data_IF_902435151371
#
_entry.id   IF_902435151371
#
_cell.length_a   1.000
_cell.length_b   1.000
_cell.length_c   1.000
_cell.angle_alpha   90.00
_cell.angle_beta   90.00
_cell.angle_gamma   90.00
#
_symmetry.space_group_name_H-M   'P 1'
#
loop_
_entity.id
_entity.type
_entity.pdbx_description
1 polymer ?
#
# COMPACT_ATOMS: atom_id res chain seq x y z
N UNK A 1 -4.80 -7.73 -0.75
CA UNK A 1 -4.08 -8.05 0.71
C UNK A 1 -4.41 -9.50 1.12
N UNK A 2 -3.44 -10.23 1.74
CA UNK A 2 -3.52 -11.44 1.85
C UNK A 2 -5.27 -11.42 3.20
N UNK A 3 -5.55 -10.69 3.49
CA UNK A 3 -6.80 -10.51 4.50
C UNK A 3 -7.62 -10.79 3.34
N UNK A 4 -7.39 -10.43 2.46
CA UNK A 4 -8.99 -10.02 1.33
C UNK A 4 -8.90 -11.10 0.91
N UNK A 5 -8.16 -11.85 0.14
CA UNK A 5 -8.17 -13.43 -0.24
C UNK A 5 -8.86 -14.28 0.81
N UNK A 6 -7.75 -14.44 2.18
CA UNK A 6 -8.60 -15.47 3.41
C UNK A 6 -10.26 -14.54 3.73
N UNK A 7 -10.55 -13.49 3.65
CA UNK A 7 -12.11 -13.81 3.61
C UNK A 7 -12.87 -14.12 2.86
N UNK A 8 -12.29 -14.13 1.35
CA UNK A 8 -13.08 -15.32 0.24
C UNK A 8 -12.91 -16.66 0.92
N UNK A 9 -11.52 -17.22 1.36
CA UNK A 9 -11.33 -18.60 1.58
C UNK A 9 -12.51 -18.91 2.90
N UNK A 10 -12.31 -17.79 4.10
CA UNK A 10 -13.30 -17.97 5.01
C UNK A 10 -14.54 -18.37 4.87
N UNK A 11 -15.08 -17.95 3.89
CA UNK A 11 -16.58 -18.17 2.91
C UNK A 11 -16.59 -19.99 2.32
N UNK A 12 -15.56 -20.28 2.52
CA UNK A 12 -15.42 -21.56 1.20
C UNK A 12 -15.23 -21.41 -0.03
N UNK A 13 -15.05 -20.16 -0.67
CA UNK A 13 -15.13 -19.92 -1.84
C UNK A 13 -13.63 -20.15 -2.84
N UNK A 14 -12.11 -19.97 -1.75
CA UNK A 14 -10.68 -20.15 -1.78
C UNK A 14 -10.46 -21.34 -1.18
N UNK A 15 -10.01 -22.31 -1.26
CA UNK A 15 -9.58 -23.34 -0.02
C UNK A 15 -8.28 -22.78 0.95
N UNK A 16 -8.27 -23.06 1.98
CA UNK A 16 -7.51 -22.66 3.29
C UNK A 16 -6.48 -22.57 3.04
N UNK A 17 -5.57 -23.31 2.36
CA UNK A 17 -4.16 -23.40 1.59
C UNK A 17 -3.75 -22.83 0.52
N UNK A 18 -4.84 -21.63 0.36
CA UNK A 18 -4.32 -20.84 -0.89
C UNK A 18 -2.99 -20.31 -1.02
N UNK A 19 -2.38 -19.61 -0.38
CA UNK A 19 -1.05 -19.25 -0.23
C UNK A 19 -0.17 -20.29 -0.09
N UNK A 20 -0.48 -20.99 -0.26
CA UNK A 20 0.83 -21.97 -0.70
C UNK A 20 0.46 -22.72 -2.18
N UNK A 21 -0.38 -22.31 -2.66
CA UNK A 21 -0.48 -23.00 -4.20
C UNK A 21 0.43 -22.41 -5.51
N UNK A 22 1.10 -21.07 -5.04
CA UNK A 22 1.80 -20.96 -5.97
C UNK A 22 3.30 -20.11 -4.93
N UNK A 23 4.10 -19.90 -5.66
CA UNK A 23 5.41 -19.67 -5.36
C UNK A 23 5.80 -18.25 -4.34
N UNK A 24 6.14 -18.11 -3.28
CA UNK A 24 6.38 -16.83 -2.13
C UNK A 24 5.03 -16.57 -1.78
N UNK A 25 4.56 -17.35 -1.12
CA UNK A 25 2.97 -17.27 -0.42
C UNK A 25 2.18 -17.06 -1.33
N UNK A 26 2.10 -16.90 -2.82
CA UNK A 26 1.03 -15.90 -3.49
C UNK A 26 1.11 -15.14 -3.83
N UNK A 27 2.65 -14.46 -3.81
CA UNK A 27 2.74 -13.05 -3.85
C UNK A 27 4.39 -12.83 -5.21
N UNK A 28 3.12 -12.45 -6.17
CA UNK A 28 4.10 -12.46 -7.75
C UNK A 28 5.00 -11.27 -7.38
N UNK A 29 5.05 -9.99 -6.66
CA UNK A 29 5.38 -8.71 -6.66
C UNK A 29 5.55 -8.58 -5.14
N UNK A 30 6.02 -7.42 -5.47
CA UNK A 30 6.11 -6.21 -3.65
C UNK A 30 6.05 -5.10 -4.42
N UNK A 31 5.80 -4.27 -3.40
CA UNK A 31 5.84 -2.60 -3.83
C UNK A 31 5.78 -2.26 -2.06
N UNK A 32 5.74 -1.13 -1.91
CA UNK A 32 5.84 -0.26 -0.63
C UNK A 32 5.06 1.19 -0.92
N UNK A 33 4.92 1.99 0.57
CA UNK A 33 4.17 3.24 0.63
C UNK A 33 5.52 4.63 0.32
N UNK A 34 5.18 5.10 -0.55
CA UNK A 34 6.06 6.27 -0.91
C UNK A 34 5.51 7.74 -0.56
N UNK A 35 6.05 8.75 -0.67
CA UNK A 35 5.74 10.07 -0.75
C UNK A 35 5.56 10.76 -2.21
N UNK A 36 4.54 11.16 -2.50
CA UNK A 36 4.46 12.13 -4.11
C UNK A 36 4.35 13.70 -3.37
N UNK A 37 5.75 14.59 -3.61
CA UNK A 37 5.24 15.64 -3.22
C UNK A 37 5.41 16.79 -4.69
N UNK A 38 5.09 17.71 -4.89
CA UNK A 38 5.11 18.91 -5.42
C UNK A 38 6.45 18.99 -6.03
N UNK A 39 7.00 19.65 -7.49
CA UNK A 39 8.42 19.85 -7.87
C UNK A 39 8.91 20.92 -7.07
N UNK A 40 10.18 20.26 -6.22
CA UNK A 40 11.18 21.54 -6.03
C UNK A 40 10.88 20.79 -4.13
N UNK A 41 9.67 20.16 -3.85
CA UNK A 41 9.61 20.08 -2.10
C UNK A 41 8.80 21.10 -1.87
N UNK A 42 8.95 22.24 -1.69
CA UNK A 42 8.10 23.51 -1.32
C UNK A 42 7.87 23.11 0.35
N UNK A 43 7.80 22.09 1.36
CA UNK A 43 7.93 21.73 2.11
C UNK A 43 8.74 21.14 2.92
N UNK A 44 10.20 20.90 1.79
CA UNK A 44 10.85 19.53 2.42
C UNK A 44 10.33 18.16 3.11
N UNK A 45 9.46 17.90 3.02
CA UNK A 45 9.42 16.41 3.10
C UNK A 45 10.50 15.70 2.92
N UNK A 46 10.92 14.97 3.82
CA UNK A 46 11.59 13.69 3.50
C UNK A 46 11.66 12.43 4.30
N UNK A 47 10.57 12.42 5.57
CA UNK A 47 10.67 11.16 6.23
C UNK A 47 9.08 11.58 6.85
N UNK A 48 8.60 10.63 7.51
CA UNK A 48 7.27 10.35 8.40
C UNK A 48 7.06 11.90 9.43
N UNK A 49 8.13 12.06 10.03
CA UNK A 49 8.22 13.44 11.33
C UNK A 49 7.81 14.26 10.50
N UNK A 50 7.97 14.76 9.30
CA UNK A 50 7.22 16.20 8.49
C UNK A 50 5.70 15.88 8.21
N UNK A 51 5.55 14.66 8.26
CA UNK A 51 4.06 14.50 7.80
C UNK A 51 2.50 14.92 8.32
N UNK A 52 3.34 15.01 10.05
CA UNK A 52 2.66 15.68 11.19
C UNK A 52 2.83 16.98 11.30
N UNK A 53 3.18 17.94 10.81
CA UNK A 53 3.96 19.56 10.71
C UNK A 53 2.62 19.97 10.76
N UNK A 54 2.38 21.06 11.26
CA UNK A 54 1.25 21.59 11.28
C UNK A 54 0.63 22.38 10.10
N UNK A 55 1.30 23.09 9.33
CA UNK A 55 1.93 23.53 8.01
C UNK A 55 0.75 22.25 6.63
N UNK A 56 1.49 21.32 6.83
CA UNK A 56 1.50 19.77 6.00
C UNK A 56 0.00 19.79 5.95
N UNK A 57 -0.43 19.33 4.58
CA UNK A 57 -1.75 19.22 4.36
C UNK A 57 -1.46 17.69 3.79
N UNK A 58 -1.62 16.44 3.99
CA UNK A 58 -1.87 14.94 3.59
C UNK A 58 -2.85 15.05 2.26
N UNK A 59 -2.59 13.73 1.45
CA UNK A 59 -3.32 13.17 0.77
C UNK A 59 -3.16 11.51 1.02
N UNK A 60 -4.12 10.66 1.08
CA UNK A 60 -4.10 9.74 1.50
C UNK A 60 -5.68 9.26 1.08
N UNK A 61 -5.93 7.91 0.51
CA UNK A 61 -7.26 7.12 0.16
C UNK A 61 -7.64 6.19 1.27
N UNK A 62 -8.87 6.28 1.28
CA UNK A 62 -9.44 5.86 2.79
C UNK A 62 -9.55 4.69 3.08
N UNK A 63 -8.88 4.18 4.05
CA UNK A 63 -8.62 3.05 4.55
C UNK A 63 -9.92 2.00 5.06
N UNK A 64 -10.62 2.22 4.90
CA UNK A 64 -11.86 1.38 5.23
C UNK A 64 -12.10 0.84 3.72
N UNK A 65 -12.12 0.91 2.62
CA UNK A 65 -12.61 0.86 1.43
C UNK A 65 -11.24 0.30 0.47
N UNK A 66 -10.01 1.45 0.58
CA UNK A 66 -8.64 1.00 -0.12
C UNK A 66 -7.51 0.76 0.91
N UNK A 67 -6.91 -0.70 -0.16
CA UNK A 67 -5.57 -1.15 -0.20
C UNK A 67 -4.64 -0.20 0.14
N UNK A 68 -4.71 0.56 -0.52
CA UNK A 68 -3.54 1.85 -0.23
C UNK A 68 -3.51 2.75 0.93
N UNK A 69 -5.20 3.12 1.40
CA UNK A 69 -5.32 3.67 2.38
C UNK A 69 -4.74 2.75 3.32
N UNK A 70 -5.14 1.46 3.87
CA UNK A 70 -4.95 0.28 4.85
C UNK A 70 -3.36 0.41 4.93
N UNK A 71 -2.45 0.32 3.60
CA UNK A 71 -1.02 0.25 3.76
C UNK A 71 -0.58 1.42 4.16
N UNK A 72 -0.82 2.70 4.01
CA UNK A 72 -0.35 4.16 4.51
C UNK A 72 -0.33 4.09 5.68
N UNK A 73 -1.78 3.86 6.40
CA UNK A 73 -1.83 3.82 8.04
C UNK A 73 -0.47 2.79 8.36
N UNK A 74 -0.91 1.46 8.18
CA UNK A 74 0.27 0.47 9.09
C UNK A 74 0.99 0.97 8.82
N UNK A 75 2.09 1.73 7.45
CA UNK A 75 3.20 2.50 7.24
C UNK A 75 3.37 3.49 8.22
N UNK A 76 2.68 4.17 7.79
CA UNK A 76 2.70 5.29 9.18
C UNK A 76 2.72 4.84 10.73
N UNK A 77 1.91 4.31 11.22
CA UNK A 77 1.89 3.74 12.58
C UNK A 77 3.82 2.38 12.78
N UNK A 78 4.11 1.55 11.52
CA UNK A 78 5.39 0.64 11.28
C UNK A 78 5.92 1.71 11.59
N UNK A 79 6.42 2.69 11.37
CA UNK A 79 7.64 3.73 11.11
C UNK A 79 7.89 4.32 12.46
N UNK A 80 7.04 4.45 13.18
CA UNK A 80 7.13 4.62 14.32
C UNK A 80 7.50 3.77 15.76
N UNK A 81 7.00 2.49 15.18
CA UNK A 81 6.74 1.49 16.37
C UNK A 81 8.82 0.62 15.43
N UNK A 82 8.79 0.80 14.05
CA UNK A 82 10.01 0.52 13.61
C UNK A 82 11.36 1.51 14.02
N UNK A 83 11.12 2.75 14.58
CA UNK A 83 12.16 3.56 15.23
C UNK A 83 12.39 3.57 16.77
N UNK A 84 11.95 2.51 17.15
CA UNK A 84 12.18 2.13 18.63
C UNK A 84 10.74 3.08 19.08
N UNK A 85 9.98 3.63 18.71
CA UNK A 85 8.62 3.89 19.54
C UNK A 85 7.58 2.67 20.31
N UNK A 86 6.82 3.23 21.02
CA UNK A 86 5.46 2.18 21.61
C UNK A 86 4.15 2.62 20.52
N UNK A 87 2.94 1.63 21.17
CA UNK A 87 2.14 1.51 20.74
C UNK A 87 1.02 3.16 20.85
N UNK A 88 1.73 3.92 22.05
CA UNK A 88 0.88 4.83 22.87
C UNK A 88 1.85 6.13 21.91
N UNK A 89 2.76 6.16 21.32
CA UNK A 89 3.12 7.13 20.45
C UNK A 89 3.04 7.33 19.15
N UNK A 90 2.44 5.43 18.57
CA UNK A 90 2.08 5.04 17.04
C UNK A 90 0.71 5.71 17.24
N UNK A 91 -0.13 5.51 18.19
CA UNK A 91 -1.53 6.14 18.17
C UNK A 91 -1.50 7.73 17.86
N UNK A 92 -0.30 8.25 18.82
CA UNK A 92 -0.47 9.70 19.01
C UNK A 92 -0.11 10.58 17.67
N UNK A 93 0.86 9.55 17.06
CA UNK A 93 1.58 9.86 15.19
C UNK A 93 0.43 9.99 14.12
N UNK A 94 -0.46 8.77 14.43
CA UNK A 94 -1.63 8.28 13.63
C UNK A 94 -2.84 9.38 13.85
N UNK A 95 -2.98 9.90 14.94
CA UNK A 95 -4.17 10.92 15.49
C UNK A 95 -3.52 12.10 14.79
N UNK A 96 -2.18 12.74 15.02
CA UNK A 96 -1.90 13.76 14.03
C UNK A 96 -1.87 13.90 12.23
N UNK A 97 -1.12 12.83 12.10
CA UNK A 97 -1.52 12.49 10.75
C UNK A 97 -2.79 12.79 10.11
N UNK A 98 -3.85 11.90 10.49
CA UNK A 98 -5.32 11.72 10.22
C UNK A 98 -5.73 13.60 10.50
N UNK A 99 -5.08 14.20 11.33
CA UNK A 99 -5.36 15.74 11.60
C UNK A 99 -4.78 16.45 10.85
N UNK A 100 -3.86 15.92 9.81
CA UNK A 100 -3.35 16.65 8.33
C UNK A 100 -4.36 16.11 6.91
N UNK A 101 -5.22 14.96 7.11
CA UNK A 101 -6.11 14.61 6.45
C UNK A 101 -7.06 15.25 6.16
N UNK A 102 -7.18 16.18 5.30
CA UNK A 102 -8.94 16.75 5.46
C UNK A 102 -9.67 15.91 4.45
N UNK A 103 -9.12 15.11 3.25
CA UNK A 103 -9.95 14.13 2.77
C UNK A 103 -9.59 12.53 2.51
N UNK A 104 -10.75 11.84 2.48
CA UNK A 104 -10.29 10.60 2.16
C UNK A 104 -10.82 9.88 1.29
N UNK A 105 -9.98 10.42 -0.50
CA UNK A 105 -10.39 9.95 -1.34
C UNK A 105 -11.15 8.12 -1.47
N UNK A 106 -11.76 7.52 -2.11
CA UNK A 106 -11.56 6.15 -1.77
C UNK A 106 -11.00 4.62 -2.61
N UNK A 107 -9.80 5.58 -3.26
CA UNK A 107 -9.02 4.76 -4.08
C UNK A 107 -8.06 5.35 -4.38
N UNK A 108 -6.78 4.88 -4.35
CA UNK A 108 -5.62 5.67 -4.89
C UNK A 108 -5.25 6.65 -5.70
N UNK A 109 -6.59 6.22 -6.97
CA UNK A 109 -6.43 7.10 -8.17
C UNK A 109 -7.30 8.34 -7.77
N UNK A 110 -8.40 7.94 -6.85
CA UNK A 110 -8.86 8.83 -6.79
C UNK A 110 -8.00 9.78 -5.65
N UNK A 111 -7.36 9.57 -4.88
CA UNK A 111 -6.21 9.98 -4.16
C UNK A 111 -5.41 11.04 -5.12
N UNK A 112 -4.93 10.27 -5.92
CA UNK A 112 -4.47 10.74 -7.24
C UNK A 112 -5.00 12.48 -7.79
N UNK A 113 -5.81 11.48 -8.30
CA UNK A 113 -6.80 13.01 -8.60
C UNK A 113 -7.05 14.15 -7.90
N UNK A 114 -7.31 14.02 -6.57
CA UNK A 114 -7.41 15.09 -5.67
C UNK A 114 -5.93 15.98 -5.54
N UNK A 115 -4.90 15.01 -5.78
CA UNK A 115 -3.56 15.97 -5.27
C UNK A 115 -3.16 16.79 -6.55
N UNK A 116 -3.34 16.07 -7.69
CA UNK A 116 -2.53 16.36 -8.94
C UNK A 116 -3.72 17.17 -9.68
N UNK A 117 -4.97 16.94 -9.90
CA UNK A 117 -6.22 17.78 -10.72
C UNK A 117 -6.66 18.88 -9.91
N UNK A 118 -7.43 18.48 -8.70
CA UNK A 118 -7.23 19.06 -7.43
C UNK A 118 -6.81 20.08 -7.07
N UNK A 119 -5.45 20.07 -6.94
CA UNK A 119 -4.07 20.64 -6.55
C UNK A 119 -4.47 20.50 -4.90
N UNK A 120 -5.20 19.96 -4.03
CA UNK A 120 -5.51 19.63 -2.72
C UNK A 120 -4.27 18.91 -2.22
N UNK A 121 -3.60 19.29 -1.25
CA UNK A 121 -2.48 18.91 -0.39
C UNK A 121 -0.94 19.38 -0.74
N UNK A 122 -0.14 19.23 0.30
CA UNK A 122 1.10 19.05 0.10
C UNK A 122 1.90 17.76 -0.10
N UNK A 123 1.11 16.75 0.71
CA UNK A 123 2.06 15.32 -0.16
C UNK A 123 1.46 14.24 -0.34
N UNK A 124 1.30 13.27 -1.04
CA UNK A 124 0.17 12.11 -0.94
C UNK A 124 0.81 11.10 -0.62
N UNK A 125 0.50 10.20 0.13
CA UNK A 125 0.76 8.73 0.27
C UNK A 125 0.26 7.61 -0.48
N UNK A 126 1.21 6.92 -0.84
CA UNK A 126 0.45 6.51 -2.37
C UNK A 126 1.59 5.27 -2.22
N UNK A 127 1.05 3.80 -3.43
CA UNK A 127 2.11 2.40 -3.62
C UNK A 127 2.78 3.52 -4.84
N UNK A 128 4.10 3.09 -4.12
CA UNK A 128 5.06 3.12 -5.01
C UNK A 128 4.93 3.35 -7.11
N UNK A 129 4.12 2.07 -7.09
CA UNK A 129 3.67 1.75 -8.78
C UNK A 129 3.03 2.93 -8.96
N UNK A 130 1.93 3.58 -8.41
CA UNK A 130 1.10 4.63 -8.72
C UNK A 130 1.83 6.30 -8.49
N UNK A 131 2.62 6.31 -7.37
CA UNK A 131 3.82 7.21 -7.44
C UNK A 131 4.76 7.62 -8.80
N UNK A 132 5.43 6.52 -9.17
CA UNK A 132 6.10 6.33 -10.54
C UNK A 132 5.45 6.30 -11.90
N UNK A 133 3.89 5.95 -11.71
CA UNK A 133 2.86 6.15 -12.75
C UNK A 133 2.60 7.98 -12.69
N UNK A 134 2.58 8.66 -11.48
CA UNK A 134 2.05 9.88 -11.88
C UNK A 134 3.20 10.64 -11.84
N UNK A 135 4.28 10.38 -11.34
CA UNK A 135 5.62 11.26 -11.90
C UNK A 135 5.54 11.82 -13.52
N UNK A 136 5.53 10.20 -14.15
CA UNK A 136 5.55 10.20 -15.82
C UNK A 136 4.34 11.14 -16.72
N UNK A 137 3.15 10.97 -16.17
CA UNK A 137 2.21 11.88 -16.49
C UNK A 137 2.18 13.38 -15.56
N UNK A 138 3.14 13.36 -14.89
CA UNK A 138 2.82 14.85 -14.06
C UNK A 138 3.50 16.03 -15.30
N UNK A 139 4.71 15.33 -16.17
CA UNK A 139 5.50 16.34 -16.84
C UNK A 139 6.90 17.41 -16.21
N UNK A 140 6.63 16.61 -14.88
CA UNK A 140 7.92 17.42 -13.95
C UNK A 140 7.60 18.12 -12.93
N UNK A 141 6.34 17.79 -12.62
CA UNK A 141 5.39 19.09 -11.89
C UNK A 141 5.57 18.73 -10.38
N UNK A 142 6.03 16.85 -10.45
CA UNK A 142 5.65 16.47 -9.46
C UNK A 142 7.19 15.55 -9.17
N UNK A 143 7.33 14.68 -7.54
CA UNK A 143 8.67 14.10 -7.90
C UNK A 143 8.46 13.31 -6.44
N UNK A 144 9.05 12.05 -6.50
CA UNK A 144 8.96 10.80 -5.20
C UNK A 144 9.70 11.72 -4.42
N UNK A 145 9.43 11.14 -3.09
CA UNK A 145 10.23 11.20 -1.88
C UNK A 145 10.38 9.70 -1.14
N UNK A 146 11.19 9.04 -1.02
CA UNK A 146 11.40 7.81 -0.56
C UNK A 146 11.98 7.89 0.88
N UNK A 147 10.99 7.55 2.09
CA UNK A 147 11.36 7.53 3.15
C UNK A 147 12.45 6.56 3.37
N UNK A 148 13.65 6.66 4.80
CA UNK A 148 13.93 6.16 5.12
C UNK A 148 13.87 4.59 5.37
N UNK A 149 12.31 4.32 6.07
CA UNK A 149 11.77 3.47 6.14
C UNK A 149 10.03 3.07 5.92
N UNK A 150 9.89 2.05 5.13
CA UNK A 150 8.48 1.95 5.16
C UNK A 150 8.27 0.13 5.19
N UNK A 151 6.24 -0.31 4.64
CA UNK A 151 6.38 -1.03 4.59
C UNK A 151 6.62 -1.82 3.98
N UNK A 152 6.94 -3.09 4.00
CA UNK A 152 6.89 -4.35 2.64
C UNK A 152 5.33 -4.61 2.01
N UNK A 153 5.10 -3.97 1.40
CA UNK A 153 3.26 -4.65 0.94
C UNK A 153 3.69 -5.51 -0.07
N UNK A 154 2.82 -6.45 0.28
CA UNK A 154 2.67 -8.21 -0.85
C UNK A 154 1.23 -8.24 -1.16
N UNK A 155 1.28 -7.82 -2.28
CA UNK A 155 -0.10 -8.45 -3.17
C UNK A 155 -0.19 -9.76 -3.52
N UNK A 156 -1.36 -10.20 -2.92
CA UNK A 156 -1.33 -11.64 -3.24
C UNK A 156 -2.47 -11.69 -4.16
N UNK A 157 -2.29 -13.11 -4.84
CA UNK A 157 -2.87 -13.60 -6.04
C UNK A 157 -3.48 -15.05 -5.58
N UNK A 158 -4.55 -15.43 -6.13
CA UNK A 158 -5.49 -16.79 -5.70
C UNK A 158 -6.47 -17.22 -6.91
N UNK A 159 -6.65 -18.18 -7.61
CA UNK A 159 -7.64 -18.23 -8.18
C UNK A 159 -8.90 -18.52 -7.32
N UNK A 160 -10.35 -18.23 -7.78
CA UNK A 160 -11.48 -18.94 -6.54
C UNK A 160 -12.10 -19.79 -7.17
N UNK A 161 -11.80 -21.20 -6.35
CA UNK A 161 -12.27 -22.48 -7.10
C UNK A 161 -13.16 -22.57 -7.04
N UNK A 162 -14.39 -22.20 -6.50
CA UNK A 162 -16.34 -21.60 -6.77
C UNK A 162 -16.53 -21.81 -8.16
N UNK A 163 -15.39 -20.54 -8.51
CA UNK A 163 -15.89 -19.84 -10.08
C UNK A 163 -15.58 -21.18 -11.14
N UNK A 164 -13.89 -21.12 -10.71
CA UNK A 164 -13.54 -21.71 -12.07
C UNK A 164 -13.84 -23.23 -12.04
N UNK A 165 -14.47 -24.08 -11.19
CA UNK A 165 -14.66 -24.97 -11.33
C UNK A 165 -16.28 -24.73 -12.29
N UNK A 166 -17.04 -23.91 -11.85
CA UNK A 166 -18.24 -23.52 -12.42
C UNK A 166 -18.50 -23.02 -13.87
N UNK A 167 -16.67 -22.88 -13.99
CA UNK A 167 -17.15 -22.22 -15.59
C UNK A 167 -15.90 -22.81 -16.11
N UNK A 168 -15.33 -23.96 -15.85
CA UNK A 168 -14.57 -24.93 -16.72
C UNK A 168 -13.25 -24.28 -16.67
N UNK A 169 -12.62 -22.97 -16.37
CA UNK A 169 -11.92 -22.47 -16.74
C UNK A 169 -10.45 -22.70 -15.96
N UNK A 170 -10.44 -23.61 -14.61
CA UNK A 170 -9.53 -23.64 -14.19
C UNK A 170 -8.04 -23.95 -14.78
N UNK A 171 -7.69 -24.52 -15.54
CA UNK A 171 -6.58 -24.88 -16.71
C UNK A 171 -6.08 -23.38 -16.66
N UNK A 172 -6.78 -22.60 -17.83
CA UNK A 172 -6.21 -21.06 -17.92
C UNK A 172 -6.47 -20.17 -16.73
N UNK A 173 -7.11 -20.23 -15.47
CA UNK A 173 -6.76 -19.24 -14.40
C UNK A 173 -5.58 -19.61 -13.37
N UNK A 174 -5.02 -20.95 -13.67
CA UNK A 174 -3.58 -21.27 -12.93
C UNK A 174 -2.40 -21.28 -13.94
N UNK A 175 -2.80 -21.21 -15.19
CA UNK A 175 -1.68 -20.81 -16.00
C UNK A 175 -1.44 -18.98 -16.37
N UNK A 176 -2.67 -18.97 -16.27
CA UNK A 176 -2.21 -17.19 -15.61
C UNK A 176 -1.38 -16.68 -14.65
N UNK A 177 -2.08 -16.99 -13.66
CA UNK A 177 -1.26 -17.32 -12.66
C UNK A 177 0.11 -17.66 -12.07
N UNK A 178 0.85 -18.62 -12.49
CA UNK A 178 1.66 -19.22 -12.92
C UNK A 178 2.84 -18.16 -13.83
N UNK A 179 1.85 -17.73 -14.96
CA UNK A 179 2.44 -16.86 -15.35
C UNK A 179 2.88 -15.79 -15.34
N UNK A 180 2.58 -14.95 -13.92
CA UNK A 180 3.09 -13.83 -13.28
C UNK A 180 4.29 -14.13 -12.69
N UNK A 181 5.18 -15.67 -12.39
CA UNK A 181 6.17 -16.02 -11.85
C UNK A 181 7.14 -16.10 -13.14
N UNK A 182 6.98 -16.34 -14.30
CA UNK A 182 8.01 -16.15 -15.46
C UNK A 182 8.81 -14.98 -15.39
N UNK A 183 9.93 -14.97 -16.33
CA UNK A 183 11.19 -13.91 -16.54
C UNK A 183 10.12 -12.86 -17.18
N UNK A 184 9.55 -12.83 -17.70
CA UNK A 184 8.83 -12.12 -19.34
C UNK A 184 7.54 -11.68 -18.24
N UNK A 185 6.84 -12.08 -17.25
CA UNK A 185 6.13 -11.35 -16.59
C UNK A 185 6.67 -10.35 -15.48
N UNK A 186 7.98 -11.03 -14.99
CA UNK A 186 8.81 -9.98 -13.90
C UNK A 186 9.38 -8.91 -14.93
N UNK A 187 9.67 -8.74 -15.63
CA UNK A 187 9.99 -7.87 -16.56
C UNK A 187 9.05 -6.78 -17.10
N UNK A 188 7.69 -7.69 -17.29
CA UNK A 188 6.52 -6.40 -17.04
C UNK A 188 6.13 -5.44 -15.90
N UNK A 189 6.38 -6.58 -14.79
CA UNK A 189 5.96 -6.00 -13.23
C UNK A 189 7.31 -4.84 -12.92
N UNK A 190 8.45 -4.92 -13.41
CA UNK A 190 9.39 -3.82 -13.12
C UNK A 190 8.87 -2.66 -14.14
N UNK A 191 8.58 -2.94 -15.05
CA UNK A 191 8.05 -1.84 -16.15
C UNK A 191 7.10 -1.04 -15.83
N UNK A 192 6.29 -1.47 -15.22
CA UNK A 192 4.87 -1.06 -14.45
C UNK A 192 4.93 -0.66 -13.31
N UNK A 193 6.77 -0.51 -12.66
CA UNK A 193 6.71 0.31 -11.53
C UNK A 193 6.41 -0.45 -9.96
N UNK A 194 6.58 -1.36 -10.05
CA UNK A 194 6.34 -2.85 -9.35
C UNK A 194 7.81 -3.58 -8.83
N UNK A 195 8.01 -4.10 -7.49
CA UNK A 195 9.31 -4.78 -6.91
C UNK A 195 9.11 -6.02 -7.53
N UNK A 196 9.88 -6.63 -8.35
CA UNK A 196 10.05 -7.89 -8.96
C UNK A 196 10.71 -8.55 -8.03
N UNK A 197 10.33 -9.91 -8.33
CA UNK A 197 11.06 -11.28 -7.13
C UNK A 197 12.27 -11.66 -7.57
N UNK A 198 12.21 -11.45 -8.85
CA UNK A 198 13.54 -11.62 -10.00
C UNK A 198 14.85 -10.73 -9.52
N UNK A 199 16.12 -11.46 -9.22
CA UNK A 199 17.22 -10.25 -8.68
C UNK A 199 17.61 -9.87 -9.92
N UNK A 200 17.70 -10.35 -10.94
CA UNK A 200 18.08 -10.22 -12.39
C UNK A 200 17.07 -8.90 -12.75
N UNK A 201 15.78 -8.80 -12.85
CA UNK A 201 14.55 -7.77 -13.19
C UNK A 201 14.67 -6.63 -12.28
N UNK A 202 15.02 -6.94 -10.74
CA UNK A 202 15.52 -5.78 -9.81
C UNK A 202 16.52 -5.28 -10.25
N UNK A 203 17.98 -5.75 -11.02
CA UNK A 203 18.79 -4.65 -11.29
C UNK A 203 18.84 -4.23 -12.58
N UNK A 204 18.03 -4.46 -13.40
CA UNK A 204 17.43 -3.35 -14.48
C UNK A 204 16.64 -2.19 -13.71
N UNK A 205 16.28 -2.89 -12.36
CA UNK A 205 15.56 -1.27 -12.23
C UNK A 205 16.53 0.04 -11.33
N UNK A 206 17.13 0.54 -11.97
CA UNK A 206 17.49 1.35 -12.11
C UNK A 206 16.32 2.57 -11.78
N UNK A 207 15.04 2.36 -11.64
CA UNK A 207 13.81 3.21 -11.52
C UNK A 207 13.89 3.50 -9.86
N UNK A 208 14.14 2.58 -8.92
CA UNK A 208 13.28 2.45 -7.77
C UNK A 208 14.67 2.43 -6.58
N UNK A 209 14.94 3.36 -5.79
CA UNK A 209 15.52 3.51 -5.03
C UNK A 209 15.70 2.13 -4.20
N UNK A 210 16.74 1.76 -3.50
CA UNK A 210 16.99 0.76 -2.31
C UNK A 210 16.26 1.67 -1.08
N UNK A 211 15.42 1.16 -0.29
CA UNK A 211 14.56 1.35 1.12
C UNK A 211 14.55 0.20 2.06
N UNK A 212 14.91 0.49 3.84
CA UNK A 212 14.49 -0.04 4.03
C UNK A 212 12.86 -0.50 4.52
N UNK A 213 12.30 -2.01 3.79
CA UNK A 213 10.72 -2.40 4.12
C UNK A 213 10.86 -3.19 5.16
N UNK A 214 9.96 -3.08 6.25
CA UNK A 214 9.41 -3.90 7.19
C UNK A 214 8.33 -4.55 6.92
N UNK A 215 8.36 -6.07 7.24
CA UNK A 215 7.46 -7.28 6.91
C UNK A 215 6.31 -6.42 8.43
N UNK A 216 4.80 -6.81 7.90
CA UNK A 216 3.69 -6.71 8.46
C UNK A 216 3.75 -7.40 9.81
N UNK A 217 4.83 -7.77 10.42
CA UNK A 217 5.07 -8.56 11.39
C UNK A 217 5.50 -7.63 12.80
N UNK A 218 5.75 -6.10 12.11
CA UNK A 218 6.23 -5.07 13.06
C UNK A 218 4.79 -4.10 13.69
N UNK A 219 3.84 -4.33 13.25
CA UNK A 219 2.91 -4.04 13.65
C UNK A 219 1.78 -4.48 14.03
N UNK A 220 1.76 -6.17 13.84
CA UNK A 220 0.54 -7.20 14.29
C UNK A 220 1.29 -8.18 13.52
N UNK A 221 -0.04 -9.46 14.35
CA UNK A 221 1.10 -11.09 14.41
C UNK A 221 0.86 -11.18 12.83
N UNK A 222 -0.28 -10.78 12.20
CA UNK A 222 -0.24 -11.23 10.69
C UNK A 222 -1.64 -10.11 10.14
N UNK A 223 -1.75 -10.20 8.52
CA UNK A 223 -2.61 -9.56 7.79
C UNK A 223 -3.93 -9.31 8.60
N UNK A 224 -4.25 -10.95 8.86
CA UNK A 224 -5.69 -10.81 9.68
C UNK A 224 -5.60 -10.06 10.93
N UNK A 225 -4.67 -10.22 11.58
CA UNK A 225 -4.29 -9.74 13.03
C UNK A 225 -4.64 -8.36 12.52
N UNK A 226 -3.57 -7.59 12.04
CA UNK A 226 -3.56 -5.88 11.50
C UNK A 226 -5.02 -5.76 11.17
N UNK A 227 -5.51 -6.47 10.26
CA UNK A 227 -7.10 -6.32 9.71
C UNK A 227 -8.17 -5.88 10.94
N UNK A 228 -8.08 -6.78 12.04
CA UNK A 228 -8.54 -6.41 12.96
C UNK A 228 -8.22 -5.79 13.71
N UNK A 229 -7.00 -5.55 14.46
CA UNK A 229 -6.70 -4.34 15.20
C UNK A 229 -6.73 -2.81 14.72
N UNK A 230 -6.41 -2.40 13.26
CA UNK A 230 -6.74 -1.38 13.08
C UNK A 230 -7.78 -1.29 12.35
N UNK A 231 -8.62 -1.74 11.45
CA UNK A 231 -9.51 -1.57 10.45
C UNK A 231 -11.08 -2.34 11.19
N UNK A 232 -11.13 -2.94 11.77
CA UNK A 232 -12.19 -3.49 12.42
C UNK A 232 -13.15 -2.01 13.03
N UNK A 233 -14.20 -2.85 13.41
CA UNK A 233 -15.53 -1.28 13.86
C UNK A 233 -14.78 -1.25 15.40
N UNK A 234 -14.94 0.18 15.23
CA UNK A 234 -14.20 0.75 16.35
C UNK A 234 -12.93 -0.16 16.74
N UNK A 235 -12.09 -0.12 15.92
CA UNK A 235 -10.99 -0.68 15.82
C UNK A 235 -9.99 0.47 15.71
N UNK A 236 -8.12 0.47 16.02
CA UNK A 236 -7.74 1.83 16.18
C UNK A 236 -7.89 2.57 15.36
N UNK A 237 -8.15 2.96 13.95
CA UNK A 237 -8.68 3.46 12.72
C UNK A 237 -9.56 4.39 13.25
N UNK A 238 -10.89 3.62 13.64
CA UNK A 238 -11.90 4.79 14.37
C UNK A 238 -11.87 5.46 15.35
N UNK A 239 -10.79 5.15 16.22
CA UNK A 239 -10.37 5.64 17.16
C UNK A 239 -9.70 6.71 17.39
N UNK A 240 -9.03 7.13 15.99
CA UNK A 240 -8.08 8.11 16.03
C UNK A 240 -8.95 9.13 14.35
N UNK A 241 -9.45 8.34 13.13
CA UNK A 241 -10.58 9.18 12.03
C UNK A 241 -11.20 9.57 13.37
N UNK A 242 -11.30 11.05 13.59
CA UNK A 242 -12.66 11.81 14.04
C UNK A 242 -13.34 12.24 12.79
N UNK A 243 -14.92 11.81 12.85
CA UNK A 243 -16.09 12.08 11.48
C UNK A 243 -15.75 13.46 10.97
N UNK A 244 -15.38 13.65 10.18
CA UNK A 244 -15.03 15.00 9.45
C UNK A 244 -16.95 15.70 9.50
N UNK A 245 -17.15 17.39 9.85
CA UNK A 245 -18.79 17.43 9.22
C UNK A 245 -18.31 17.34 8.01
N UNK A 246 -19.82 16.98 7.43
CA UNK A 246 -19.83 16.85 5.59
C UNK A 246 -20.25 17.67 5.63
N UNK A 247 -19.72 18.16 4.51
CA UNK A 247 -19.33 19.94 3.66
C UNK A 247 -21.02 20.33 3.18
#
# INVERSE_FOLDING_TARGET
>A
LSSDVDALSKRGLIAENWAGRLPHNSQPFTSTIVFVVRKGNPRGIRDWPDLVRPEVVVVLSDPRTSGSGKLSVLAAWGSVIYGGGNEQQAREYLRQLMERAPVLPVGARTAAATFTGERIGDVQLTWESEALREIRESKGDLQIVYPPVSIRAEPSVAWVDANVRRHGTAEDAKAYLEFLYSDQAQAIIVRHGYRSLSLDALAESEQVPRMELFPITVVAASWQDAQQKFFAENAIFDTVDRPRPKP
#
